data_IF_206954803869
#
_entry.id   IF_206954803869
#
_cell.length_a   1.000
_cell.length_b   1.000
_cell.length_c   1.000
_cell.angle_alpha   90.00
_cell.angle_beta   90.00
_cell.angle_gamma   90.00
#
_symmetry.space_group_name_H-M   'P 1'
#
loop_
_entity.id
_entity.type
_entity.pdbx_description
1 polymer ?
#
# COMPACT_ATOMS: atom_id res chain seq x y z
N UNK A 1 28.19 -16.10 -10.66
CA UNK A 1 28.76 -14.45 -11.28
C UNK A 1 27.11 -13.82 -10.69
N UNK A 2 25.94 -14.77 -10.36
CA UNK A 2 24.72 -13.85 -9.88
C UNK A 2 25.09 -13.17 -8.53
N UNK A 3 26.22 -13.25 -7.20
CA UNK A 3 26.13 -12.34 -6.37
C UNK A 3 26.78 -10.67 -6.60
N UNK A 4 27.77 -10.49 -7.87
CA UNK A 4 28.05 -9.39 -8.11
C UNK A 4 27.02 -8.63 -8.59
N UNK A 5 26.14 -8.61 -9.36
CA UNK A 5 24.78 -7.82 -10.05
C UNK A 5 23.79 -7.77 -8.84
N UNK A 6 24.17 -8.71 -8.01
CA UNK A 6 22.62 -8.38 -6.46
C UNK A 6 23.72 -7.30 -5.43
N UNK A 7 24.79 -7.18 -5.88
CA UNK A 7 25.08 -6.43 -4.68
C UNK A 7 25.33 -4.88 -5.33
N UNK A 8 25.25 -4.92 -6.60
CA UNK A 8 25.90 -3.58 -7.64
C UNK A 8 23.58 -2.72 -7.59
N UNK A 9 23.06 -3.71 -7.92
CA UNK A 9 21.81 -3.22 -8.11
C UNK A 9 20.98 -2.86 -6.26
N UNK A 10 21.44 -3.62 -4.94
CA UNK A 10 21.48 -3.21 -4.00
C UNK A 10 21.62 -1.86 -3.65
N UNK A 11 22.80 -1.57 -3.59
CA UNK A 11 24.03 -0.34 -3.62
C UNK A 11 22.74 1.11 -4.27
N UNK A 12 22.17 0.57 -5.58
CA UNK A 12 21.43 1.60 -6.23
C UNK A 12 19.71 1.31 -5.93
N UNK A 13 19.46 0.53 -5.21
CA UNK A 13 17.80 0.51 -4.51
C UNK A 13 17.52 0.70 -3.27
N UNK A 14 18.58 0.53 -2.45
CA UNK A 14 18.19 1.05 -0.75
C UNK A 14 19.54 1.91 -0.25
N UNK A 15 18.95 2.86 0.48
CA UNK A 15 18.73 4.04 0.89
C UNK A 15 18.47 3.93 2.64
N UNK A 16 18.96 2.99 3.56
CA UNK A 16 19.04 2.90 4.43
C UNK A 16 18.86 4.44 5.62
N UNK A 17 18.10 5.12 6.70
CA UNK A 17 18.84 5.94 7.06
C UNK A 17 20.27 6.27 7.73
N UNK A 18 21.40 7.22 7.67
CA UNK A 18 22.58 7.14 8.26
C UNK A 18 22.85 8.41 8.49
N UNK A 19 23.10 8.41 10.15
CA UNK A 19 23.00 7.49 11.19
C UNK A 19 21.15 7.32 10.65
N UNK A 20 20.75 6.07 11.90
CA UNK A 20 19.59 5.56 11.98
C UNK A 20 18.69 6.74 12.92
N UNK A 21 17.24 6.69 12.60
CA UNK A 21 16.47 8.13 13.47
C UNK A 21 16.53 7.56 15.27
N UNK A 22 16.31 6.08 15.42
CA UNK A 22 16.21 5.59 16.98
C UNK A 22 17.73 5.00 16.80
N UNK A 23 17.43 4.38 18.52
CA UNK A 23 18.48 3.57 19.21
C UNK A 23 17.51 2.83 19.77
N UNK A 24 17.78 1.46 19.66
CA UNK A 24 16.69 0.42 20.78
C UNK A 24 17.39 0.60 22.56
N UNK A 25 16.73 0.86 23.47
CA UNK A 25 16.89 0.79 24.45
C UNK A 25 16.02 -0.27 25.47
N UNK A 26 16.64 -1.42 26.34
CA UNK A 26 16.44 -1.69 27.39
C UNK A 26 15.64 -1.00 28.41
N UNK A 27 14.59 -0.83 28.67
CA UNK A 27 13.95 -0.69 30.19
C UNK A 27 14.80 -1.39 31.34
N UNK A 28 15.16 -0.81 32.21
CA UNK A 28 15.85 -1.01 33.32
C UNK A 28 14.99 -1.99 34.36
N UNK A 29 13.91 -1.73 34.34
CA UNK A 29 12.87 -2.29 35.36
C UNK A 29 12.11 -3.41 34.62
N UNK A 30 11.44 -3.31 33.41
CA UNK A 30 10.56 -4.06 33.03
C UNK A 30 11.46 -4.83 31.72
N UNK A 31 12.32 -4.51 31.44
CA UNK A 31 13.48 -5.22 30.27
C UNK A 31 12.48 -5.49 28.82
N UNK A 32 11.77 -4.47 28.50
CA UNK A 32 10.93 -4.31 27.30
C UNK A 32 11.64 -3.54 26.63
N UNK A 33 11.77 -3.83 25.54
CA UNK A 33 12.86 -2.92 24.37
C UNK A 33 11.54 -1.35 23.49
N UNK A 34 13.13 -0.21 23.69
CA UNK A 34 12.57 1.12 23.43
C UNK A 34 12.74 1.48 22.59
N UNK A 35 12.18 2.57 21.72
CA UNK A 35 12.84 3.46 20.80
C UNK A 35 13.26 4.20 21.88
N UNK A 36 14.76 4.66 21.57
CA UNK A 36 15.03 5.83 22.25
C UNK A 36 14.35 7.08 22.47
N UNK A 37 13.85 8.07 21.09
CA UNK A 37 13.51 8.79 21.04
C UNK A 37 11.71 9.28 21.61
N UNK A 38 11.16 8.30 21.74
CA UNK A 38 9.67 8.28 21.99
C UNK A 38 9.05 7.81 23.36
N UNK A 39 7.86 8.28 23.44
CA UNK A 39 7.74 8.14 24.99
C UNK A 39 6.98 6.76 24.77
N UNK A 40 7.44 5.60 25.69
CA UNK A 40 6.42 4.62 25.78
C UNK A 40 5.21 4.65 25.65
N UNK A 41 4.75 3.45 25.35
CA UNK A 41 3.14 3.46 25.15
C UNK A 41 2.65 2.19 25.85
N UNK A 42 1.87 2.06 26.17
CA UNK A 42 1.66 0.82 26.74
C UNK A 42 1.26 -0.59 25.52
N UNK A 43 0.32 0.26 24.27
CA UNK A 43 -0.09 -0.57 23.49
C UNK A 43 0.60 -0.88 22.21
N UNK A 44 2.27 -0.42 23.00
CA UNK A 44 3.52 -0.70 21.37
C UNK A 44 4.51 -1.34 21.85
N UNK A 45 4.60 -2.18 20.96
CA UNK A 45 5.53 -3.38 21.47
C UNK A 45 6.45 -3.40 20.49
N UNK A 46 8.01 -3.56 20.52
CA UNK A 46 9.41 -3.08 19.85
C UNK A 46 10.02 -4.99 20.03
N UNK A 47 9.98 -5.26 19.09
CA UNK A 47 10.34 -6.63 18.83
C UNK A 47 11.58 -6.95 17.74
N UNK A 48 12.54 -7.77 18.01
CA UNK A 48 13.53 -8.52 17.28
C UNK A 48 13.23 -9.65 16.74
N UNK A 49 13.26 -9.35 16.00
CA UNK A 49 12.34 -11.10 14.72
C UNK A 49 13.89 -11.63 14.01
N UNK A 50 14.48 -13.12 14.11
CA UNK A 50 14.98 -13.80 13.12
C UNK A 50 14.32 -14.17 12.21
N UNK A 51 15.06 -13.78 10.93
CA UNK A 51 15.36 -14.08 9.42
C UNK A 51 15.36 -15.81 9.34
N UNK A 52 15.08 -15.79 8.09
CA UNK A 52 15.61 -17.36 7.73
C UNK A 52 17.20 -17.05 6.61
N UNK A 53 17.69 -15.94 6.87
CA UNK A 53 18.88 -15.45 6.13
C UNK A 53 19.79 -15.44 7.45
N UNK A 54 19.45 -15.34 8.31
CA UNK A 54 20.08 -15.12 9.72
C UNK A 54 20.45 -13.90 9.70
N UNK A 55 19.84 -12.82 9.52
CA UNK A 55 19.47 -11.49 9.64
C UNK A 55 18.56 -11.60 11.12
N UNK A 56 18.53 -10.44 11.85
CA UNK A 56 17.41 -9.99 12.88
C UNK A 56 17.02 -9.13 12.50
N UNK A 57 16.02 -8.55 12.18
CA UNK A 57 14.88 -7.77 12.12
C UNK A 57 14.23 -6.74 13.20
N UNK A 58 13.90 -5.34 13.25
CA UNK A 58 13.23 -4.94 14.25
C UNK A 58 12.06 -4.16 14.16
N UNK A 59 11.10 -4.94 14.54
CA UNK A 59 9.97 -4.59 14.11
C UNK A 59 9.17 -3.87 15.44
N UNK A 60 7.74 -2.92 15.18
CA UNK A 60 7.32 -1.95 15.82
C UNK A 60 5.41 -2.85 15.88
N UNK A 61 5.11 -3.68 16.96
CA UNK A 61 4.13 -3.76 17.09
C UNK A 61 2.84 -2.61 17.79
N UNK A 62 1.74 -2.32 17.25
CA UNK A 62 0.84 -1.25 17.87
C UNK A 62 -0.51 -2.16 17.70
N UNK A 63 -0.91 -2.57 19.38
CA UNK A 63 -1.94 -2.78 19.55
C UNK A 63 -3.32 -2.02 19.28
N UNK A 64 -4.22 -1.95 18.80
CA UNK A 64 -5.65 -1.42 18.86
C UNK A 64 -6.55 -2.12 19.41
N UNK A 65 -7.34 -1.51 20.83
CA UNK A 65 -8.02 -2.39 21.90
C UNK A 65 -9.62 -3.03 20.92
N UNK A 66 -10.06 -2.29 20.40
CA UNK A 66 -11.11 -3.33 19.51
C UNK A 66 -11.02 -4.09 18.24
N UNK A 67 -9.45 -4.13 17.80
CA UNK A 67 -9.59 -4.58 16.38
C UNK A 67 -9.00 -5.92 16.58
N UNK A 68 -9.51 -6.79 15.40
CA UNK A 68 -8.79 -8.19 15.20
C UNK A 68 -8.09 -8.34 13.93
N UNK A 69 -8.29 -7.15 13.19
CA UNK A 69 -6.90 -7.09 11.95
C UNK A 69 -6.39 -6.32 12.17
N UNK A 70 -5.02 -6.73 11.34
CA UNK A 70 -4.18 -6.34 11.23
C UNK A 70 -3.30 -5.84 10.03
N UNK A 71 -2.61 -4.44 10.18
CA UNK A 71 -2.30 -4.09 8.39
C UNK A 71 -0.93 -4.14 9.09
N UNK A 72 0.19 -4.85 8.15
CA UNK A 72 1.42 -5.30 8.02
C UNK A 72 2.12 -4.47 7.00
N UNK A 73 2.73 -3.43 7.62
CA UNK A 73 3.07 -2.09 6.95
C UNK A 73 4.97 -2.47 6.17
N UNK A 74 5.12 -2.58 5.21
CA UNK A 74 6.56 -2.46 4.33
C UNK A 74 6.42 -0.75 4.10
N UNK A 75 7.41 -0.08 4.86
CA UNK A 75 7.71 1.37 4.89
C UNK A 75 8.10 1.48 3.24
N UNK A 76 8.39 2.56 2.83
CA UNK A 76 9.46 3.00 1.76
C UNK A 76 11.00 3.21 2.09
N UNK A 77 11.34 3.73 1.17
CA UNK A 77 13.07 3.62 0.86
C UNK A 77 13.35 4.92 1.76
N UNK A 78 14.64 5.16 2.20
CA UNK A 78 15.19 6.43 3.45
C UNK A 78 14.44 6.54 4.52
N UNK A 79 13.54 5.40 4.64
CA UNK A 79 12.80 5.61 5.97
C UNK A 79 13.35 4.28 7.06
N UNK A 80 13.11 4.64 8.33
CA UNK A 80 12.92 3.65 9.75
C UNK A 80 11.92 3.97 10.33
N UNK A 81 11.71 2.85 11.48
CA UNK A 81 10.59 3.15 12.12
C UNK A 81 10.49 3.62 13.10
N UNK A 82 11.68 4.89 13.38
CA UNK A 82 11.96 5.87 14.63
C UNK A 82 11.41 6.91 13.50
N UNK A 83 11.33 7.36 12.15
CA UNK A 83 10.57 8.33 11.31
C UNK A 83 8.86 7.54 11.24
N UNK A 84 8.63 6.86 11.13
CA UNK A 84 7.83 5.93 10.68
C UNK A 84 6.69 5.85 11.79
N UNK A 85 7.10 6.63 13.08
CA UNK A 85 6.79 5.95 14.42
C UNK A 85 5.09 6.40 14.84
N UNK A 86 4.93 8.14 14.04
CA UNK A 86 3.74 8.97 14.75
C UNK A 86 2.65 8.21 13.63
N UNK A 87 3.28 8.05 12.42
CA UNK A 87 2.30 7.71 11.30
C UNK A 87 1.97 6.43 11.60
N UNK A 88 2.43 5.27 12.36
CA UNK A 88 1.62 3.99 12.77
C UNK A 88 0.92 4.21 13.79
N UNK A 89 0.93 5.10 14.81
CA UNK A 89 0.47 5.10 15.82
C UNK A 89 -1.19 5.83 15.44
N UNK A 90 -0.62 6.74 13.95
CA UNK A 90 -1.90 7.57 13.89
C UNK A 90 -2.98 7.10 12.77
N UNK A 91 -1.70 5.85 12.17
CA UNK A 91 -2.69 4.75 11.09
C UNK A 91 -3.66 3.98 12.06
N UNK A 92 -3.11 3.66 12.98
CA UNK A 92 -3.68 2.47 14.01
C UNK A 92 -5.11 3.05 14.33
N UNK A 93 -4.77 4.45 15.15
CA UNK A 93 -5.83 5.03 15.17
C UNK A 93 -7.53 5.40 14.48
N UNK A 94 -6.91 5.57 13.53
CA UNK A 94 -7.92 6.37 12.34
C UNK A 94 -8.54 5.28 11.76
N UNK A 95 -7.99 3.90 11.46
CA UNK A 95 -8.30 3.24 10.79
C UNK A 95 -8.73 2.01 11.86
N UNK A 96 -8.51 1.99 12.88
CA UNK A 96 -9.24 0.67 14.02
C UNK A 96 -8.51 -0.41 13.78
N UNK A 97 -7.20 -0.43 13.73
CA UNK A 97 -6.68 -1.78 13.48
C UNK A 97 -5.13 -1.98 14.34
N UNK A 98 -4.75 -3.31 14.39
CA UNK A 98 -3.69 -3.38 14.73
C UNK A 98 -2.67 -3.10 13.77
N UNK A 99 -1.46 -2.70 13.82
CA UNK A 99 -0.38 -2.56 12.74
C UNK A 99 1.08 -3.00 13.54
N UNK A 100 1.93 -3.63 12.34
CA UNK A 100 2.62 -4.72 12.39
C UNK A 100 3.61 -3.35 11.56
N UNK A 101 4.74 -2.93 11.93
CA UNK A 101 5.83 -2.15 10.85
C UNK A 101 6.92 -2.75 11.48
N UNK A 102 8.21 -2.68 10.52
CA UNK A 102 9.87 -3.29 10.95
C UNK A 102 10.47 -2.91 9.67
N UNK A 103 11.71 -2.47 10.29
CA UNK A 103 12.66 -2.54 9.23
C UNK A 103 13.01 -3.17 8.78
N UNK A 104 13.85 -3.40 7.33
CA UNK A 104 14.58 -3.94 6.75
C UNK A 104 15.79 -4.27 6.87
N UNK A 105 16.20 -5.59 6.50
CA UNK A 105 17.65 -6.17 6.77
C UNK A 105 18.54 -4.59 6.64
N UNK A 106 19.34 -4.53 7.51
CA UNK A 106 20.11 -2.89 7.04
C UNK A 106 19.71 -1.76 7.59
N UNK A 107 18.25 -1.79 7.66
CA UNK A 107 17.67 -0.13 8.26
C UNK A 107 17.66 -0.50 9.77
N UNK A 108 17.50 1.15 10.21
CA UNK A 108 17.26 1.15 12.12
C UNK A 108 18.35 0.66 12.32
N UNK A 109 17.42 -0.12 13.41
CA UNK A 109 18.87 -1.24 13.89
C UNK A 109 18.54 -2.78 14.02
N UNK A 110 17.89 -2.83 12.58
CA UNK A 110 17.86 -4.12 12.16
C UNK A 110 19.21 -4.66 11.31
N UNK A 111 19.87 -5.83 11.81
CA UNK A 111 20.99 -6.45 11.14
C UNK A 111 21.35 -6.87 9.53
N UNK A 112 22.53 -7.21 9.49
CA UNK A 112 22.72 -7.23 7.97
C UNK A 112 22.94 -6.17 6.94
N UNK A 113 22.54 -6.11 5.85
CA UNK A 113 22.36 -5.55 4.65
C UNK A 113 21.30 -5.88 3.52
N UNK A 114 20.90 -4.88 2.79
CA UNK A 114 19.71 -4.70 2.26
C UNK A 114 19.69 -5.61 1.19
N UNK A 115 18.86 -6.09 0.97
CA UNK A 115 18.58 -6.65 -0.70
C UNK A 115 17.58 -7.19 -1.15
N UNK A 116 16.80 -7.40 -2.18
CA UNK A 116 15.46 -8.32 -2.37
C UNK A 116 15.63 -9.40 -1.67
N UNK A 117 16.34 -10.16 -1.64
CA UNK A 117 16.10 -11.70 -1.05
C UNK A 117 15.85 -11.30 0.45
N UNK A 118 16.75 -10.36 1.11
CA UNK A 118 16.90 -10.58 2.62
C UNK A 118 15.23 -9.38 2.73
N UNK A 119 15.01 -8.56 2.19
CA UNK A 119 13.72 -7.77 2.14
C UNK A 119 12.36 -9.14 2.23
N UNK A 120 12.17 -10.30 1.50
CA UNK A 120 11.78 -11.02 1.41
C UNK A 120 11.53 -12.05 2.83
N UNK A 121 12.74 -12.41 3.09
CA UNK A 121 12.51 -13.26 4.07
C UNK A 121 12.13 -12.44 5.72
N UNK A 122 12.52 -11.06 5.44
CA UNK A 122 12.32 -9.86 6.54
C UNK A 122 10.91 -9.80 6.75
N UNK A 123 10.05 -9.51 5.58
CA UNK A 123 8.27 -9.60 5.71
C UNK A 123 8.04 -10.99 6.43
N UNK A 124 8.76 -12.09 5.77
CA UNK A 124 8.04 -13.16 6.10
C UNK A 124 8.29 -13.64 7.60
N UNK A 125 9.70 -13.26 8.20
CA UNK A 125 9.81 -13.08 9.68
C UNK A 125 8.35 -12.93 10.54
N UNK A 126 8.52 -11.17 9.92
CA UNK A 126 7.38 -10.10 10.75
C UNK A 126 5.69 -11.21 10.56
N UNK A 127 5.70 -11.64 9.33
CA UNK A 127 3.93 -11.98 9.15
C UNK A 127 3.97 -13.36 9.75
N UNK A 128 4.97 -14.65 10.22
CA UNK A 128 5.24 -15.51 11.00
C UNK A 128 4.86 -15.35 12.48
N UNK A 129 5.63 -13.86 12.64
CA UNK A 129 5.22 -13.32 14.28
C UNK A 129 3.70 -12.90 14.29
N UNK A 130 3.27 -12.63 13.50
CA UNK A 130 1.86 -12.08 13.94
C UNK A 130 0.94 -13.25 13.87
N UNK A 131 1.35 -14.74 12.91
CA UNK A 131 0.38 -16.01 13.32
C UNK A 131 0.66 -16.33 14.16
N UNK A 132 1.89 -16.81 14.75
CA UNK A 132 2.29 -17.18 16.26
C UNK A 132 2.12 -16.73 17.18
N UNK A 133 3.19 -15.87 17.15
CA UNK A 133 2.94 -14.76 18.34
C UNK A 133 1.65 -14.36 18.68
N UNK A 134 0.73 -13.67 17.84
CA UNK A 134 -0.45 -12.84 18.15
C UNK A 134 -1.66 -13.49 17.83
N UNK A 135 -1.58 -14.90 17.02
CA UNK A 135 -2.56 -15.57 16.62
C UNK A 135 -3.48 -14.96 15.67
N UNK A 136 -3.05 -14.16 14.63
CA UNK A 136 -3.58 -13.29 13.73
C UNK A 136 -3.94 -14.18 12.09
N UNK A 137 -4.75 -14.37 12.11
CA UNK A 137 -5.52 -15.43 11.13
C UNK A 137 -5.20 -14.28 9.42
N UNK A 138 -4.54 -15.55 8.69
CA UNK A 138 -4.57 -14.69 7.51
C UNK A 138 -5.05 -13.93 6.61
N UNK A 139 -6.80 -14.22 7.20
CA UNK A 139 -7.97 -13.45 6.70
C UNK A 139 -8.37 -11.98 7.29
N UNK A 140 -7.10 -11.88 8.61
CA UNK A 140 -7.31 -10.44 9.22
C UNK A 140 -5.97 -9.95 8.91
N UNK A 141 -4.94 -10.25 8.16
CA UNK A 141 -4.15 -9.40 7.72
C UNK A 141 -4.83 -9.18 6.54
N UNK A 142 -4.00 -7.32 6.27
CA UNK A 142 -4.34 -6.19 5.56
C UNK A 142 -2.49 -6.09 5.39
N UNK A 143 -1.89 -6.46 3.81
CA UNK A 143 -0.50 -6.23 3.39
C UNK A 143 -0.48 -4.35 2.80
N UNK A 144 0.32 -3.84 3.60
CA UNK A 144 0.31 -2.35 3.13
C UNK A 144 2.15 -2.49 2.79
N UNK A 145 1.90 -1.84 1.35
CA UNK A 145 3.48 -1.66 0.71
C UNK A 145 3.53 -0.58 -0.15
N UNK A 146 4.48 0.38 0.52
CA UNK A 146 4.84 2.10 -0.16
C UNK A 146 6.01 1.87 -0.96
N UNK A 147 6.04 2.55 -2.07
CA UNK A 147 7.07 2.61 -2.94
C UNK A 147 7.55 1.25 -3.31
N UNK A 148 9.32 1.43 -2.74
CA UNK A 148 9.99 0.19 -2.55
C UNK A 148 9.28 -1.42 -1.76
N UNK A 149 8.84 -0.77 -1.11
CA UNK A 149 7.74 -1.79 0.15
C UNK A 149 6.70 -2.35 -0.54
N UNK A 150 6.60 -1.95 -1.83
CA UNK A 150 5.48 -3.03 -2.69
C UNK A 150 5.80 -4.44 -3.28
N UNK A 151 7.54 -4.14 -3.03
CA UNK A 151 8.18 -5.27 -3.47
C UNK A 151 7.88 -6.78 -2.66
N UNK A 152 8.39 -5.93 -1.23
CA UNK A 152 8.30 -7.84 -0.10
C UNK A 152 6.75 -7.77 0.29
N UNK A 153 5.38 -6.66 -0.50
CA UNK A 153 4.16 -6.97 -0.27
C UNK A 153 3.92 -7.77 -1.24
N UNK A 154 3.93 -7.59 -2.14
CA UNK A 154 3.56 -8.59 -3.55
C UNK A 154 3.69 -9.76 -3.89
N UNK A 155 5.33 -9.96 -3.06
CA UNK A 155 6.33 -10.90 -3.05
C UNK A 155 5.12 -11.96 -2.56
N UNK A 156 5.25 -11.50 -0.85
CA UNK A 156 4.21 -12.37 0.35
C UNK A 156 3.19 -12.75 -0.22
N UNK A 157 1.93 -11.19 -0.51
CA UNK A 157 0.67 -11.46 -1.05
C UNK A 157 0.43 -12.84 -2.01
N UNK A 158 1.46 -12.91 -3.20
CA UNK A 158 1.16 -13.89 -4.05
C UNK A 158 1.57 -15.16 -3.46
N UNK A 159 1.49 -15.41 -1.95
CA UNK A 159 1.87 -16.53 -1.55
C UNK A 159 0.54 -17.01 -0.81
N UNK A 160 0.01 -16.30 -0.57
CA UNK A 160 -1.20 -15.74 0.44
C UNK A 160 -2.33 -15.75 -0.08
N UNK A 161 -3.06 -17.06 -0.29
CA UNK A 161 -4.31 -17.08 -0.84
C UNK A 161 -5.70 -16.60 -0.18
N UNK A 162 -5.63 -16.68 1.00
CA UNK A 162 -6.83 -15.77 1.82
C UNK A 162 -6.55 -14.61 2.72
N UNK A 163 -5.10 -13.91 1.84
CA UNK A 163 -5.61 -12.95 2.69
C UNK A 163 -6.74 -11.39 2.61
N UNK A 164 -6.56 -11.10 3.66
CA UNK A 164 -7.97 -10.21 3.44
C UNK A 164 -7.88 -8.88 2.41
N UNK A 165 -6.48 -8.22 2.37
CA UNK A 165 -6.43 -7.57 1.50
C UNK A 165 -4.91 -7.30 1.43
N UNK A 166 -4.84 -6.03 -0.04
CA UNK A 166 -3.79 -5.45 -0.39
C UNK A 166 -3.77 -3.54 -0.10
N UNK A 167 -2.74 -3.19 0.16
CA UNK A 167 -2.71 -1.54 0.15
C UNK A 167 -0.99 -1.12 -0.63
N UNK A 168 -1.68 -0.74 -1.89
CA UNK A 168 -0.20 -0.30 -2.82
C UNK A 168 -0.34 1.27 -2.94
N UNK A 169 0.74 1.78 -1.89
CA UNK A 169 1.21 3.18 -1.97
C UNK A 169 2.41 3.43 -3.02
N UNK A 170 1.81 4.58 -3.75
CA UNK A 170 3.19 4.97 -4.89
C UNK A 170 3.86 3.88 -5.26
N UNK A 171 3.15 2.69 -5.69
CA UNK A 171 4.30 1.42 -5.73
C UNK A 171 4.90 1.37 -7.17
N UNK A 172 5.77 0.43 -7.38
CA UNK A 172 7.07 0.30 -7.88
C UNK A 172 6.29 -0.41 -8.82
N UNK A 173 6.79 -0.79 -10.67
CA UNK A 173 5.93 -2.02 -11.63
C UNK A 173 7.22 -2.84 -11.38
N UNK A 174 8.52 -2.23 -11.03
CA UNK A 174 9.99 -2.97 -11.18
C UNK A 174 11.41 -1.79 -10.71
N UNK A 175 12.18 -2.45 -10.31
CA UNK A 175 13.57 -1.76 -9.90
C UNK A 175 13.86 -1.04 -10.97
N UNK A 176 14.15 -1.79 -12.40
CA UNK A 176 14.87 -0.80 -13.70
C UNK A 176 13.54 0.19 -13.90
N UNK A 177 12.33 -0.10 -14.04
CA UNK A 177 11.53 0.17 -14.25
C UNK A 177 11.04 1.63 -13.70
N UNK A 178 11.75 2.02 -12.66
CA UNK A 178 11.78 3.17 -12.00
C UNK A 178 12.99 3.98 -12.63
N UNK A 179 13.67 3.18 -13.25
CA UNK A 179 14.73 4.53 -13.61
C UNK A 179 15.13 4.42 -14.73
N UNK A 180 14.57 3.55 -15.67
CA UNK A 180 14.65 3.61 -17.34
C UNK A 180 13.46 2.98 -17.95
N UNK A 181 12.55 3.27 -19.27
CA UNK A 181 11.69 3.13 -20.05
C UNK A 181 11.49 2.19 -20.01
N UNK A 182 11.50 0.71 -19.40
CA UNK A 182 12.34 -0.57 -19.99
C UNK A 182 10.44 -1.52 -20.43
N UNK A 183 10.42 -1.79 -21.34
CA UNK A 183 8.76 -2.63 -21.81
C UNK A 183 8.79 -4.18 -21.46
N UNK A 184 10.12 -4.80 -21.18
CA UNK A 184 10.13 -6.10 -20.62
C UNK A 184 10.70 -6.41 -19.58
N UNK A 185 10.52 -7.68 -18.89
CA UNK A 185 11.49 -7.93 -17.54
C UNK A 185 12.55 -8.51 -17.59
N UNK A 186 13.75 -8.26 -17.16
CA UNK A 186 15.22 -8.52 -17.47
C UNK A 186 15.16 -9.45 -16.00
N UNK A 187 15.98 -10.63 -16.54
CA UNK A 187 16.85 -11.53 -15.34
C UNK A 187 17.05 -10.62 -13.82
N UNK A 188 17.82 -9.82 -14.51
CA UNK A 188 18.76 -8.96 -13.27
C UNK A 188 17.81 -8.10 -12.45
N UNK A 189 16.36 -7.62 -13.31
CA UNK A 189 15.66 -6.82 -12.26
C UNK A 189 14.74 -7.22 -10.99
N UNK A 190 15.20 -6.00 -9.70
CA UNK A 190 14.13 -6.37 -8.79
C UNK A 190 13.07 -6.19 -8.91
N UNK A 191 12.05 -7.18 -7.90
CA UNK A 191 10.74 -6.37 -7.16
C UNK A 191 9.85 -6.41 -8.71
N UNK A 192 9.82 -7.80 -9.24
CA UNK A 192 9.27 -7.57 -10.30
C UNK A 192 7.67 -7.99 -10.35
N UNK A 193 6.76 -6.70 -9.88
CA UNK A 193 5.75 -6.66 -9.29
C UNK A 193 4.76 -6.81 -10.34
N UNK A 194 5.37 -6.09 -11.27
CA UNK A 194 4.12 -6.38 -12.91
C UNK A 194 3.84 -8.00 -12.94
N UNK A 195 4.70 -8.91 -12.27
CA UNK A 195 4.39 -9.95 -12.95
C UNK A 195 3.52 -10.86 -11.12
N UNK A 196 3.95 -10.25 -10.23
CA UNK A 196 3.66 -10.74 -8.86
C UNK A 196 1.58 -10.25 -8.65
N UNK A 197 1.82 -9.42 -9.41
CA UNK A 197 -0.05 -8.16 -8.98
C UNK A 197 -0.91 -9.24 -9.61
N UNK A 198 -0.76 -9.98 -10.94
CA UNK A 198 -1.48 -10.96 -10.87
C UNK A 198 -1.69 -12.53 -10.34
N UNK A 199 -0.49 -12.90 -9.39
CA UNK A 199 -0.84 -13.85 -8.64
C UNK A 199 -2.01 -13.41 -7.21
N UNK A 200 -2.16 -12.34 -6.99
CA UNK A 200 -3.22 -11.98 -5.81
C UNK A 200 -4.10 -12.55 -5.65
N UNK A 201 -4.57 -12.99 -5.22
CA UNK A 201 -6.27 -13.26 -4.87
C UNK A 201 -7.22 -12.97 -4.02
N UNK A 202 -6.95 -11.42 -3.79
CA UNK A 202 -7.81 -10.45 -2.25
C UNK A 202 -7.87 -8.86 -3.35
N UNK A 203 -8.59 -8.39 -2.79
CA UNK A 203 -8.55 -7.04 -2.77
C UNK A 203 -7.50 -6.23 -2.92
N UNK A 204 -7.43 -5.21 -4.36
CA UNK A 204 -5.93 -4.09 -4.16
C UNK A 204 -6.71 -3.06 -4.00
N UNK A 205 -6.21 -2.15 -2.99
CA UNK A 205 -6.34 -0.72 -3.36
C UNK A 205 -4.69 0.21 -3.76
N UNK A 206 -4.91 1.10 -5.12
CA UNK A 206 -3.68 1.38 -4.62
C UNK A 206 -4.11 3.19 -4.62
N UNK A 207 -2.91 3.64 -4.27
CA UNK A 207 -2.79 4.86 -3.67
C UNK A 207 -1.69 5.50 -4.62
N UNK A 208 -2.18 6.81 -5.48
CA UNK A 208 -0.58 7.33 -5.81
C UNK A 208 -1.06 8.54 -6.58
N UNK A 209 0.18 9.38 -6.21
CA UNK A 209 0.05 10.66 -6.69
C UNK A 209 0.30 11.17 -8.56
N UNK A 210 -0.80 11.92 -8.71
CA UNK A 210 -0.35 12.02 -10.13
C UNK A 210 1.10 13.51 -11.04
N UNK A 211 1.57 13.73 -9.58
CA UNK A 211 2.30 14.68 -9.58
C UNK A 211 4.14 14.35 -8.88
N UNK A 212 3.67 12.31 -8.77
CA UNK A 212 4.70 11.90 -8.12
C UNK A 212 5.94 11.92 -9.25
N UNK A 213 6.69 12.90 -8.59
CA UNK A 213 8.66 12.93 -9.52
C UNK A 213 9.27 11.84 -9.54
N UNK A 214 9.43 10.92 -8.58
CA UNK A 214 9.87 9.93 -8.19
C UNK A 214 9.65 8.33 -8.97
N UNK A 215 8.51 8.08 -8.61
CA UNK A 215 7.80 7.11 -9.37
C UNK A 215 6.49 7.26 -10.64
N UNK A 216 6.76 7.28 -11.54
CA UNK A 216 5.61 8.18 -12.66
C UNK A 216 4.30 6.56 -12.08
N UNK A 217 3.06 8.02 -12.25
CA UNK A 217 2.07 7.65 -11.69
C UNK A 217 1.23 6.44 -12.53
N UNK A 218 2.01 5.90 -13.83
CA UNK A 218 1.71 5.04 -14.92
C UNK A 218 2.10 3.81 -13.85
N UNK A 219 2.79 3.89 -13.29
CA UNK A 219 3.62 2.40 -12.09
C UNK A 219 1.81 1.82 -11.37
N UNK A 220 1.50 2.35 -10.33
CA UNK A 220 0.09 2.11 -9.85
C UNK A 220 -0.80 1.89 -10.77
N UNK A 221 -1.24 2.91 -11.78
CA UNK A 221 -2.25 2.62 -12.52
C UNK A 221 -1.91 1.10 -13.46
N UNK A 222 -0.77 0.56 -13.82
CA UNK A 222 -0.54 -0.43 -14.75
C UNK A 222 -0.65 -1.93 -13.59
N UNK A 223 -0.31 -1.83 -12.20
CA UNK A 223 -0.28 -2.39 -11.21
C UNK A 223 -2.15 -2.55 -10.79
N UNK A 224 -2.67 -1.46 -10.85
CA UNK A 224 -4.33 -1.64 -10.69
C UNK A 224 -4.98 -2.65 -11.68
N UNK A 225 -4.75 -2.04 -12.95
CA UNK A 225 -5.50 -2.43 -14.10
C UNK A 225 -4.72 -4.16 -14.51
N UNK A 226 -3.61 -5.02 -13.58
CA UNK A 226 -3.49 -6.12 -13.68
C UNK A 226 -3.91 -6.92 -12.43
N UNK A 227 -4.30 -5.93 -11.50
CA UNK A 227 -5.07 -6.93 -10.01
C UNK A 227 -6.28 -7.73 -10.75
N UNK A 228 -6.62 -8.70 -9.85
CA UNK A 228 -7.67 -9.62 -10.26
C UNK A 228 -8.46 -8.82 -9.83
N UNK A 229 -8.92 -8.34 -8.09
CA UNK A 229 -9.91 -7.87 -7.44
C UNK A 229 -9.19 -6.17 -7.55
N UNK A 230 -9.69 -5.37 -8.35
CA UNK A 230 -9.63 -4.08 -7.86
C UNK A 230 -10.56 -3.18 -7.29
N UNK A 231 -10.09 -2.75 -6.02
CA UNK A 231 -10.76 -1.65 -5.40
C UNK A 231 -10.55 -0.23 -5.95
N UNK A 232 -11.59 0.69 -6.08
CA UNK A 232 -11.55 1.82 -6.27
C UNK A 232 -10.38 2.88 -6.04
N UNK A 233 -9.18 3.20 -7.01
CA UNK A 233 -7.97 3.37 -6.93
C UNK A 233 -8.12 5.02 -6.22
N UNK A 234 -7.27 5.36 -5.32
CA UNK A 234 -6.75 6.66 -5.25
C UNK A 234 -5.85 7.15 -5.85
N UNK A 235 -6.35 8.07 -7.16
CA UNK A 235 -5.59 8.67 -7.96
C UNK A 235 -5.41 10.35 -7.43
N UNK A 236 -4.35 10.74 -6.58
CA UNK A 236 -4.39 12.31 -5.41
C UNK A 236 -3.81 13.46 -6.78
N UNK A 237 -4.81 13.94 -6.88
CA UNK A 237 -4.44 15.22 -8.13
C UNK A 237 -3.07 16.10 -7.46
N UNK A 238 -2.23 16.53 -7.66
CA UNK A 238 -1.02 17.07 -7.33
C UNK A 238 -0.30 16.30 -6.48
N UNK A 239 -0.71 15.81 -5.89
CA UNK A 239 0.19 14.76 -4.97
C UNK A 239 1.39 14.11 -5.22
N UNK A 240 2.56 14.61 -4.13
CA UNK A 240 3.77 13.83 -4.63
C UNK A 240 4.00 12.11 -4.12
N UNK A 241 5.44 11.84 -4.40
CA UNK A 241 5.48 10.76 -3.65
C UNK A 241 5.46 10.64 -2.31
N UNK A 242 5.46 11.38 -1.43
CA UNK A 242 6.05 11.59 -0.10
C UNK A 242 5.06 12.45 0.70
N UNK A 243 4.06 12.87 0.08
CA UNK A 243 2.78 13.85 0.55
C UNK A 243 1.83 13.51 0.81
N UNK A 244 1.12 11.99 0.37
CA UNK A 244 -0.09 11.54 -0.30
C UNK A 244 -0.87 11.48 1.29
N UNK A 245 -0.19 11.10 2.85
CA UNK A 245 -0.65 10.91 3.69
C UNK A 245 -1.23 12.86 4.07
N UNK A 246 -0.56 13.34 3.77
CA UNK A 246 -1.06 14.90 4.44
C UNK A 246 -2.19 15.11 3.48
N UNK A 247 -2.77 14.73 2.61
CA UNK A 247 -3.86 14.93 2.01
C UNK A 247 -4.87 14.06 2.50
N UNK A 248 -6.15 15.04 3.16
CA UNK A 248 -7.17 14.23 3.78
C UNK A 248 -8.32 13.62 3.34
N UNK A 249 -7.67 13.16 1.54
CA UNK A 249 -8.79 12.60 0.79
C UNK A 249 -7.79 10.70 1.06
N UNK A 250 -6.23 10.64 1.38
CA UNK A 250 -5.86 9.77 1.39
C UNK A 250 -6.83 9.03 3.13
N UNK A 251 -6.61 9.37 4.00
CA UNK A 251 -7.27 8.81 5.21
C UNK A 251 -8.19 8.04 5.17
N UNK A 252 -9.39 9.15 4.81
CA UNK A 252 -10.42 9.00 4.31
C UNK A 252 -10.60 7.82 3.62
N UNK A 253 -9.80 7.50 2.09
CA UNK A 253 -10.33 6.64 1.44
C UNK A 253 -9.71 5.79 1.76
N UNK A 254 -8.40 5.40 2.11
CA UNK A 254 -7.93 3.96 3.37
C UNK A 254 -8.89 3.62 4.16
N UNK A 255 -9.52 4.54 5.15
CA UNK A 255 -10.70 3.63 6.30
C UNK A 255 -12.07 3.59 5.38
N UNK A 256 -12.32 3.96 4.53
CA UNK A 256 -13.45 3.78 3.40
C UNK A 256 -12.83 2.10 2.73
N UNK A 257 -11.65 1.77 2.89
CA UNK A 257 -11.01 0.29 1.95
C UNK A 257 -11.09 -0.22 3.18
N UNK A 258 -10.48 -0.24 3.95
CA UNK A 258 -10.70 -0.88 5.32
C UNK A 258 -11.92 -1.68 5.84
N UNK A 259 -12.64 -0.45 6.43
CA UNK A 259 -14.31 -1.15 6.39
C UNK A 259 -14.84 -1.95 5.29
N UNK A 260 -14.54 -1.51 4.49
CA UNK A 260 -14.86 -2.46 2.85
C UNK A 260 -14.62 -3.90 3.17
N UNK A 261 -13.19 -3.93 3.42
CA UNK A 261 -12.85 -5.30 3.13
C UNK A 261 -12.99 -6.43 4.57
N UNK A 262 -13.48 -4.86 5.77
CA UNK A 262 -13.71 -6.42 7.06
C UNK A 262 -15.11 -6.91 6.82
N UNK A 263 -16.37 -6.23 5.64
CA UNK A 263 -17.15 -7.08 5.60
C UNK A 263 -16.95 -8.39 5.19
N UNK A 264 -17.80 -9.46 5.38
CA UNK A 264 -18.06 -10.74 4.40
C UNK A 264 -18.04 -10.33 3.17
N UNK A 265 -17.55 -11.24 1.65
CA UNK A 265 -17.63 -11.35 0.49
C UNK A 265 -18.66 -11.09 -0.08
N UNK A 266 -19.78 -11.53 0.49
CA UNK A 266 -21.13 -11.51 0.42
C UNK A 266 -21.71 -10.19 0.21
N UNK A 267 -20.87 -8.90 1.24
CA UNK A 267 -21.87 -7.80 1.84
C UNK A 267 -20.78 -6.80 0.91
N UNK A 268 -19.76 -6.94 0.74
CA UNK A 268 -18.72 -6.11 0.20
C UNK A 268 -19.19 -5.37 -1.48
N UNK A 269 -20.26 -5.79 -2.41
CA UNK A 269 -20.45 -5.08 -3.39
C UNK A 269 -22.18 -4.85 -3.60
N UNK A 270 -22.61 -4.89 -2.97
CA UNK A 270 -24.62 -4.59 -2.08
C UNK A 270 -24.07 -3.00 -2.22
N UNK A 271 -23.49 -2.30 -2.06
CA UNK A 271 -24.09 -0.72 -1.94
C UNK A 271 -23.99 0.07 -3.25
N UNK A 272 -23.58 -0.61 -4.68
CA UNK A 272 -23.45 0.22 -5.48
C UNK A 272 -24.19 -0.40 -6.88
N UNK A 273 -25.13 -1.17 -6.47
CA UNK A 273 -26.03 -1.91 -7.41
C UNK A 273 -27.54 -0.61 -7.25
N UNK A 274 -27.55 0.94 -6.80
CA UNK A 274 -29.37 1.04 -6.53
C UNK A 274 -28.84 2.51 -6.89
N UNK A 275 -27.93 2.64 -8.24
CA UNK A 275 -28.34 3.97 -9.11
C UNK A 275 -27.92 3.30 -10.38
N UNK A 276 -29.24 2.65 -10.68
CA UNK A 276 -29.77 2.88 -12.31
C UNK A 276 -30.67 1.58 -12.39
N UNK A 277 -31.21 1.65 -11.71
CA UNK A 277 -32.95 1.19 -12.60
C UNK A 277 -34.25 2.29 -12.45
N UNK A 278 -33.81 3.18 -13.52
CA UNK A 278 -35.12 3.77 -14.41
C UNK A 278 -34.72 3.88 -15.74
N UNK A 279 -35.19 3.26 -16.34
CA UNK A 279 -35.53 3.29 -17.81
C UNK A 279 -36.34 1.99 -18.51
N UNK A 280 -37.69 2.07 -18.49
CA UNK A 280 -38.99 1.76 -19.39
C UNK A 280 -38.87 0.42 -20.17
N UNK A 281 -39.15 -0.12 -20.03
CA UNK A 281 -39.12 -1.41 -20.57
C UNK A 281 -40.14 -1.23 -21.82
N UNK A 282 -39.98 -1.45 -22.71
CA UNK A 282 -40.86 -2.00 -24.30
C UNK A 282 -40.75 -3.15 -24.42
N UNK A 283 -41.77 -3.63 -24.70
CA UNK A 283 -41.93 -4.93 -24.95
C UNK A 283 -41.16 -5.16 -26.77
N UNK A 284 -41.03 -6.59 -26.81
CA UNK A 284 -40.18 -7.16 -27.69
C UNK A 284 -41.41 -7.42 -28.86
N UNK A 285 -40.52 -6.55 -30.12
CA UNK A 285 -41.60 -6.78 -31.70
C UNK A 285 -41.08 -8.10 -32.43
N UNK A 286 -42.09 -9.02 -32.49
CA UNK A 286 -41.94 -10.60 -33.56
C UNK A 286 -41.22 -9.67 -34.53
N UNK A 287 -40.03 -10.74 -35.20
CA UNK A 287 -40.00 -10.46 -36.90
C UNK A 287 -39.47 -12.21 -36.97
N UNK A 288 -39.94 -12.05 -38.41
CA UNK A 288 -40.04 -13.89 -39.20
C UNK A 288 -39.12 -14.39 -39.32
N UNK A 289 -38.82 -14.95 -39.89
CA UNK A 289 -37.89 -16.42 -40.30
C UNK A 289 -37.61 -16.44 -41.99
N UNK A 290 -36.25 -15.87 -42.56
CA UNK A 290 -35.93 -16.42 -43.61
C UNK A 290 -34.74 -17.24 -43.70
N UNK A 291 -34.71 -18.21 -44.04
CA UNK A 291 -34.13 -19.61 -44.11
C UNK A 291 -33.73 -19.42 -45.62
N UNK A 292 -31.85 -19.46 -45.75
CA UNK A 292 -31.63 -19.61 -47.10
C UNK A 292 -30.25 -20.42 -46.54
N UNK A 293 -30.10 -21.11 -47.76
CA UNK A 293 -29.26 -22.67 -47.76
C UNK A 293 -27.92 -21.98 -47.91
N UNK A 294 -27.13 -23.28 -47.54
CA UNK A 294 -25.75 -23.41 -47.92
C UNK A 294 -25.15 -23.50 -49.66
N UNK A 295 -23.98 -23.37 -49.52
CA UNK A 295 -22.77 -23.78 -50.46
C UNK A 295 -21.55 -24.16 -50.10
N UNK A 296 -20.70 -25.01 -49.70
CA UNK A 296 -19.60 -25.43 -49.59
C UNK A 296 -18.46 -24.96 -50.94
N UNK A 297 -17.85 -24.94 -50.74
CA UNK A 297 -16.21 -25.16 -51.42
C UNK A 297 -14.73 -25.26 -51.06
N UNK A 298 -14.33 -26.66 -50.39
CA UNK A 298 -13.03 -26.46 -50.28
C UNK A 298 -11.93 -25.91 -51.39
N UNK A 299 -10.73 -25.52 -50.65
CA UNK A 299 -9.54 -25.88 -51.84
C UNK A 299 -8.71 -26.14 -50.53
N UNK A 300 -7.69 -26.87 -50.92
CA UNK A 300 -6.33 -27.26 -50.43
C UNK A 300 -5.32 -26.33 -51.21
N UNK A 301 -4.66 -25.98 -50.15
CA UNK A 301 -3.05 -25.36 -51.07
C UNK A 301 -2.41 -26.14 -49.72
N UNK A 302 -1.41 -26.47 -50.28
CA UNK A 302 0.06 -26.72 -49.06
C UNK A 302 0.79 -25.81 -49.64
N UNK A 303 1.78 -25.16 -48.59
CA UNK A 303 2.79 -24.31 -48.94
C UNK A 303 3.81 -24.99 -47.68
N UNK A 304 5.18 -25.16 -48.19
CA UNK A 304 6.30 -25.31 -47.35
C UNK A 304 6.64 -25.12 -46.54
N UNK A 305 7.85 -25.56 -45.43
CA UNK A 305 8.36 -24.72 -44.69
C UNK A 305 9.96 -23.67 -45.09
N UNK A 306 9.89 -22.35 -44.91
CA UNK A 306 10.42 -21.53 -45.07
C UNK A 306 11.54 -21.53 -44.09
N UNK A 307 13.21 -22.13 -44.42
CA UNK A 307 14.24 -21.67 -43.26
C UNK A 307 14.66 -20.31 -42.72
N UNK A 308 14.49 -20.02 -41.60
CA UNK A 308 14.57 -18.64 -40.59
C UNK A 308 16.42 -18.84 -40.45
N UNK A 309 17.00 -18.12 -40.86
CA UNK A 309 17.92 -18.29 -40.34
C UNK A 309 18.40 -16.98 -39.49
N UNK A 310 18.51 -17.55 -38.16
CA UNK A 310 18.71 -17.21 -36.80
C UNK A 310 20.07 -16.55 -37.23
N UNK A 311 20.71 -15.17 -37.16
CA UNK A 311 22.03 -14.13 -37.06
C UNK A 311 21.33 -13.79 -35.92
N UNK A 312 22.26 -14.37 -34.73
CA UNK A 312 22.51 -13.65 -33.26
C UNK A 312 22.51 -12.12 -34.20
N UNK A 313 22.70 -11.52 -33.01
CA UNK A 313 22.97 -9.91 -32.76
C UNK A 313 24.19 -10.37 -32.01
N UNK A 314 25.51 -9.41 -32.01
CA UNK A 314 26.29 -8.97 -31.09
C UNK A 314 25.85 -8.37 -29.84
N UNK A 315 26.08 -9.35 -28.57
CA UNK A 315 26.27 -8.24 -27.31
C UNK A 315 26.18 -7.10 -27.68
N UNK A 316 25.16 -6.13 -27.23
CA UNK A 316 25.10 -4.83 -27.33
C UNK A 316 25.65 -4.88 -25.86
N UNK A 317 26.54 -3.92 -26.00
CA UNK A 317 27.59 -2.91 -23.99
C UNK A 317 26.33 -2.97 -23.34
N UNK A 318 25.65 -3.68 -21.94
CA UNK A 318 24.49 -3.41 -20.92
C UNK A 318 25.59 -2.09 -20.32
N UNK A 319 26.88 -2.31 -20.09
CA UNK A 319 27.79 -1.26 -20.16
C UNK A 319 27.56 0.45 -20.32
N UNK A 320 27.36 0.51 -21.25
CA UNK A 320 27.31 1.47 -22.38
C UNK A 320 26.18 2.70 -22.09
N UNK A 321 24.63 1.55 -21.78
CA UNK A 321 23.42 2.10 -21.29
C UNK A 321 23.24 2.59 -19.87
N UNK A 322 24.01 2.31 -19.08
CA UNK A 322 24.16 2.49 -18.06
C UNK A 322 25.57 3.80 -17.96
N UNK A 323 26.59 3.78 -18.90
CA UNK A 323 26.93 5.23 -18.33
C UNK A 323 26.21 6.38 -19.35
N UNK A 324 25.59 6.17 -20.15
CA UNK A 324 24.68 7.05 -20.90
C UNK A 324 23.63 8.25 -19.77
N UNK A 325 23.18 7.46 -19.26
CA UNK A 325 21.98 7.90 -18.93
C UNK A 325 22.61 9.41 -17.85
N UNK A 326 22.08 10.61 -17.88
CA UNK A 326 22.01 11.71 -17.43
C UNK A 326 22.22 11.63 -15.91
N UNK A 327 23.73 11.41 -15.42
CA UNK A 327 23.92 11.38 -13.65
C UNK A 327 23.30 12.13 -13.04
N UNK A 328 22.76 13.37 -13.63
CA UNK A 328 22.25 14.52 -13.04
C UNK A 328 20.32 14.16 -12.63
N UNK A 329 19.66 13.71 -13.40
CA UNK A 329 18.61 12.85 -12.82
C UNK A 329 18.54 12.41 -11.97
N UNK A 330 19.29 11.49 -11.90
CA UNK A 330 19.63 10.27 -10.98
C UNK A 330 20.49 10.62 -9.46
N UNK A 331 20.78 11.56 -9.66
CA UNK A 331 21.90 12.41 -7.82
C UNK A 331 19.99 12.77 -7.84
N UNK A 332 19.42 13.85 -8.65
CA UNK A 332 18.33 14.11 -8.13
C UNK A 332 16.94 13.82 -7.71
N UNK A 333 16.88 13.02 -8.29
CA UNK A 333 15.87 11.47 -7.99
C UNK A 333 16.17 11.26 -6.20
N UNK A 334 17.38 10.64 -6.15
CA UNK A 334 18.24 10.04 -4.70
C UNK A 334 18.17 11.56 -3.75
N UNK A 335 18.16 12.38 -4.32
CA UNK A 335 17.87 13.55 -3.41
C UNK A 335 17.40 13.63 -3.00
N UNK A 336 15.84 13.85 -3.52
CA UNK A 336 14.57 14.09 -3.34
C UNK A 336 14.23 12.71 -2.39
N UNK A 337 14.70 11.50 -2.25
CA UNK A 337 14.42 10.56 -1.77
C UNK A 337 15.21 10.69 -0.71
N UNK A 338 16.30 11.36 -0.17
CA UNK A 338 16.76 11.75 1.06
C UNK A 338 16.66 12.73 1.83
N UNK A 339 16.08 13.86 0.99
CA UNK A 339 14.85 14.82 2.17
C UNK A 339 13.65 14.16 2.60
N UNK A 340 13.82 12.96 3.54
CA UNK A 340 12.52 12.92 3.67
C UNK A 340 13.24 13.19 5.42
N UNK A 341 13.65 14.02 5.67
CA UNK A 341 13.89 13.98 7.21
C UNK A 341 13.19 14.88 8.29
N UNK A 342 12.17 15.16 7.65
CA UNK A 342 11.04 16.24 7.79
C UNK A 342 9.54 15.88 8.31
N UNK A 343 9.68 14.46 7.73
CA UNK A 343 8.30 13.68 7.54
C UNK A 343 7.17 13.60 8.39
N UNK A 344 7.85 13.01 9.45
CA UNK A 344 7.02 13.02 10.58
C UNK A 344 6.51 14.25 11.50
N UNK A 345 7.18 14.97 11.01
CA UNK A 345 6.79 16.38 11.96
C UNK A 345 5.32 17.06 11.23
N UNK A 346 6.06 17.00 9.80
CA UNK A 346 4.80 17.11 8.84
C UNK A 346 3.39 16.62 9.12
N UNK A 347 3.93 14.79 9.18
CA UNK A 347 2.71 14.76 8.81
C UNK A 347 1.36 14.52 10.70
N UNK A 348 2.56 14.94 11.66
CA UNK A 348 2.01 15.66 12.77
C UNK A 348 0.89 16.61 12.96
N UNK A 349 1.44 17.92 11.87
CA UNK A 349 0.65 19.11 11.61
C UNK A 349 -0.25 18.75 10.43
N UNK A 350 -0.25 18.00 9.78
CA UNK A 350 -1.50 17.32 8.85
C UNK A 350 -2.60 16.36 9.96
N UNK A 351 -1.82 15.70 10.79
CA UNK A 351 -3.09 14.88 11.00
C UNK A 351 -3.91 16.05 12.70
N UNK A 352 -3.29 16.81 13.24
CA UNK A 352 -3.80 17.63 13.91
C UNK A 352 -4.44 18.51 13.77
N UNK A 353 -4.29 19.20 12.38
CA UNK A 353 -5.01 20.15 11.34
C UNK A 353 -6.69 19.03 10.96
N UNK A 354 -6.61 18.17 10.66
CA UNK A 354 -7.58 17.28 10.45
C UNK A 354 -8.56 16.83 11.79
N UNK A 355 -7.57 16.23 12.39
CA UNK A 355 -8.54 16.36 14.10
C UNK A 355 -9.19 17.90 14.57
N UNK A 356 -8.59 18.46 14.35
CA UNK A 356 -9.17 20.22 15.09
C UNK A 356 -10.28 20.57 14.05
N UNK A 357 -10.06 20.32 12.54
CA UNK A 357 -10.98 20.52 12.02
C UNK A 357 -12.32 19.52 12.29
N UNK A 358 -12.45 18.20 12.76
CA UNK A 358 -13.52 17.11 13.10
C UNK A 358 -13.79 18.21 14.57
N UNK A 359 -13.06 17.97 15.35
CA UNK A 359 -13.78 18.75 16.85
C UNK A 359 -14.45 19.92 16.51
N UNK A 360 -14.02 20.99 15.09
CA UNK A 360 -14.97 22.15 14.88
C UNK A 360 -16.58 21.19 14.55
N UNK A 361 -16.33 20.71 13.84
CA UNK A 361 -17.97 20.03 13.39
C UNK A 361 -18.75 19.14 14.35
N UNK A 362 -18.29 18.36 14.98
CA UNK A 362 -18.47 18.11 15.98
C UNK A 362 -19.20 18.83 17.19
N UNK A 363 -18.43 19.70 17.81
CA UNK A 363 -18.95 21.24 18.33
C UNK A 363 -19.90 21.78 17.70
N UNK A 364 -19.99 22.05 16.44
CA UNK A 364 -21.20 22.64 15.53
C UNK A 364 -22.34 21.51 15.89
N UNK A 365 -22.01 20.35 15.40
CA UNK A 365 -23.26 19.48 15.49
C UNK A 365 -23.75 18.98 17.18
N UNK A 366 -23.45 19.52 18.25
CA UNK A 366 -23.66 19.41 19.14
C UNK A 366 -24.18 20.43 19.78
N UNK A 367 -23.80 21.56 19.39
CA UNK A 367 -24.12 23.30 19.56
C UNK A 367 -25.98 23.27 19.08
N UNK A 368 -25.79 22.43 17.68
CA UNK A 368 -26.76 22.22 16.93
C UNK A 368 -27.76 21.89 17.48
N UNK A 369 -27.62 20.43 17.61
CA UNK A 369 -28.74 19.20 18.59
C UNK A 369 -29.20 20.06 19.67
N UNK A 370 -28.06 20.60 20.77
CA UNK A 370 -28.89 21.21 21.82
C UNK A 370 -29.67 22.48 21.49
N UNK A 371 -29.48 23.09 20.42
CA UNK A 371 -30.47 24.18 20.13
C UNK A 371 -31.31 23.73 20.18
N UNK A 372 -31.91 22.89 19.45
CA UNK A 372 -33.01 21.53 18.87
C UNK A 372 -33.92 21.33 20.12
N UNK A 373 -33.38 20.49 21.10
CA UNK A 373 -33.77 20.63 22.32
C UNK A 373 -34.23 21.08 23.27
N UNK A 374 -33.65 22.42 23.01
CA UNK A 374 -34.01 23.61 23.95
C UNK A 374 -35.22 24.34 23.47
N UNK A 375 -35.53 24.31 21.85
CA UNK A 375 -36.53 24.77 21.19
C UNK A 375 -38.01 23.93 21.38
N UNK A 376 -37.63 22.37 21.81
CA UNK A 376 -38.84 21.14 21.82
C UNK A 376 -39.03 21.17 22.95
N UNK A 377 -38.25 21.92 24.28
CA UNK A 377 -38.58 22.31 25.70
C UNK A 377 -39.69 23.18 26.10
N UNK A 378 -39.43 23.92 24.90
CA UNK A 378 -39.80 25.36 25.20
C UNK A 378 -41.02 25.21 24.27
N UNK A 379 -41.11 24.70 22.99
CA UNK A 379 -42.28 24.36 22.70
C UNK A 379 -43.21 23.03 23.40
N UNK A 380 -42.62 22.87 24.43
CA UNK A 380 -43.83 21.45 25.60
C UNK A 380 -44.29 22.32 26.55
N UNK A 381 -43.07 23.28 27.27
CA UNK A 381 -44.05 24.10 28.27
C UNK A 381 -44.90 25.16 27.57
N UNK A 382 -45.41 25.31 26.54
CA UNK A 382 -46.55 26.65 26.08
C UNK A 382 -47.34 25.61 25.98
N UNK A 383 -47.37 24.34 25.39
CA UNK A 383 -48.45 23.78 25.35
C UNK A 383 -48.73 23.35 26.32
N UNK A 384 -47.98 23.03 27.75
CA UNK A 384 -49.10 22.95 28.72
C UNK A 384 -49.48 23.79 29.72
N UNK A 385 -48.55 24.91 29.33
CA UNK A 385 -49.41 26.35 29.08
C UNK A 385 -50.80 26.50 29.18
N UNK A 386 -51.44 26.27 28.14
CA UNK A 386 -52.63 26.41 26.87
C UNK A 386 -53.60 25.25 28.02
N UNK A 387 -53.17 23.69 28.34
CA UNK A 387 -53.71 22.94 29.05
C UNK A 387 -54.84 23.61 30.38
N UNK A 388 -53.57 24.17 31.23
CA UNK A 388 -54.32 24.66 32.55
C UNK A 388 -54.59 26.03 32.60
N UNK A 389 -55.02 26.55 31.64
CA UNK A 389 -55.80 27.63 31.71
C UNK A 389 -57.72 27.57 31.40
#
# INVERSE_FOLDING_TARGET
MGGVTSSMAAKLAFFPPNPPSYKLVADEMTGLLLLSTFPHRENVEILKLPTRKGTEVVAMYIRHPMSTSTLLYSHGNAADLGQMYELFVELSIHLRVNLMGYDYSGYGQSSGKPSEQHTYADIEAVYKCLEEGYGAKQEDIILYGQSVGSGPTLDLAARLPHLRAVVLHSPILSGLRVMYPVKKSYWFDIYKNIDKIQLVDCPVLVIHGTADEVVDCSHGKQLWELSKEKYEPLWLKGGNHCDLEHHPEYIRHLKKFVSTVEKPPSQRYTGSRRRSTDQQLLPPRKSTDIVFEASRKSTDRREKPRHSTDKALPPTDVNKLLLKSNSNNLSEKLEKLKNQSNYAEKLRVSFDQVERSRRSVDCCLEKSRKSVDHQLERGRKSVDRIRTG
#
